data_IF_647666877352
#
_entry.id   IF_647666877352
#
_cell.length_a   1.000
_cell.length_b   1.000
_cell.length_c   1.000
_cell.angle_alpha   90.00
_cell.angle_beta   90.00
_cell.angle_gamma   90.00
#
_symmetry.space_group_name_H-M   'P 1'
#
loop_
_entity.id
_entity.type
_entity.pdbx_description
1 polymer ?
#
# COMPACT_ATOMS: atom_id res chain seq x y z
N UNK A 1 -21.44 42.37 40.86
CA UNK A 1 -22.81 42.83 40.78
C UNK A 1 -23.36 41.13 40.32
N UNK A 2 -23.86 40.58 40.76
CA UNK A 2 -24.70 39.59 40.75
C UNK A 2 -24.39 38.73 39.16
N UNK A 3 -25.14 37.14 39.73
CA UNK A 3 -24.94 36.07 40.66
C UNK A 3 -24.56 34.80 40.02
N UNK A 4 -24.12 34.04 41.13
CA UNK A 4 -24.16 32.69 41.03
C UNK A 4 -25.49 31.87 40.45
N UNK A 5 -25.61 30.91 39.45
CA UNK A 5 -26.50 29.58 39.75
C UNK A 5 -25.85 28.13 39.46
N UNK A 6 -24.99 27.91 40.49
CA UNK A 6 -24.46 25.84 41.01
C UNK A 6 -26.09 25.18 41.30
N UNK A 7 -26.12 24.39 40.72
CA UNK A 7 -26.82 23.01 40.36
C UNK A 7 -27.04 22.51 40.01
N UNK A 8 -26.54 21.00 39.79
CA UNK A 8 -27.02 19.81 40.82
C UNK A 8 -26.54 18.66 40.04
N UNK A 9 -25.40 17.91 40.46
CA UNK A 9 -25.29 16.40 40.23
C UNK A 9 -26.45 15.64 41.52
N UNK A 10 -27.32 14.96 41.22
CA UNK A 10 -26.79 13.60 41.78
C UNK A 10 -27.51 12.50 41.20
N UNK A 11 -27.14 11.11 41.99
CA UNK A 11 -26.25 10.21 41.51
C UNK A 11 -27.07 8.36 41.25
N UNK A 12 -25.82 7.70 41.48
CA UNK A 12 -26.47 6.13 41.74
C UNK A 12 -27.23 5.82 40.65
N UNK A 13 -26.99 4.36 39.29
CA UNK A 13 -27.96 3.62 39.97
C UNK A 13 -26.78 1.94 39.71
N UNK A 14 -26.98 0.80 40.30
CA UNK A 14 -26.19 0.29 39.82
C UNK A 14 -26.80 -1.31 39.52
N UNK A 15 -26.16 -2.40 39.88
CA UNK A 15 -26.80 -3.74 39.63
C UNK A 15 -27.79 -4.14 38.05
N UNK A 16 -27.20 -5.69 37.69
CA UNK A 16 -27.87 -6.82 38.38
C UNK A 16 -26.68 -7.77 37.88
N UNK A 17 -25.72 -8.38 38.36
CA UNK A 17 -25.71 -9.51 39.09
C UNK A 17 -27.18 -10.60 38.79
N UNK A 18 -26.95 -11.45 37.91
CA UNK A 18 -27.98 -12.51 37.70
C UNK A 18 -26.99 -13.72 37.61
N UNK A 19 -27.09 -15.37 37.39
CA UNK A 19 -26.69 -16.26 38.59
C UNK A 19 -25.78 -17.23 37.58
N UNK A 20 -24.84 -17.46 38.55
CA UNK A 20 -24.09 -18.44 38.51
C UNK A 20 -24.94 -20.03 38.08
N UNK A 21 -24.85 -20.50 37.58
CA UNK A 21 -25.67 -22.10 36.98
C UNK A 21 -24.14 -22.99 37.06
N UNK A 22 -24.52 -24.11 37.06
CA UNK A 22 -23.43 -24.72 38.35
C UNK A 22 -22.47 -25.29 37.27
N UNK A 23 -21.51 -25.90 37.96
CA UNK A 23 -20.84 -27.26 38.41
C UNK A 23 -21.65 -28.51 37.13
N UNK A 24 -20.37 -28.63 36.29
CA UNK A 24 -20.20 -30.32 35.97
C UNK A 24 -20.60 -31.33 37.04
N UNK A 25 -21.10 -32.44 35.89
CA UNK A 25 -20.05 -33.44 36.15
C UNK A 25 -20.51 -33.73 34.69
N UNK A 26 -18.81 -34.78 33.86
CA UNK A 26 -18.44 -35.77 34.11
C UNK A 26 -17.54 -36.07 33.01
N UNK A 27 -16.70 -36.92 33.34
CA UNK A 27 -15.22 -36.95 32.47
C UNK A 27 -15.76 -37.95 30.63
N UNK A 28 -15.36 -37.28 29.87
CA UNK A 28 -16.15 -37.78 28.48
C UNK A 28 -15.23 -39.31 28.60
N UNK A 29 -15.30 -40.36 28.80
CA UNK A 29 -14.55 -41.50 28.13
C UNK A 29 -14.00 -41.47 26.79
N UNK A 30 -12.96 -41.81 27.27
CA UNK A 30 -11.95 -42.23 26.10
C UNK A 30 -12.03 -43.04 25.33
N UNK A 31 -12.66 -42.80 24.12
CA UNK A 31 -13.12 -43.65 22.99
C UNK A 31 -11.92 -44.79 23.02
N UNK A 32 -12.45 -45.69 22.94
CA UNK A 32 -11.66 -47.28 22.59
C UNK A 32 -11.24 -47.72 20.84
N UNK A 33 -12.04 -46.27 19.78
CA UNK A 33 -12.09 -46.64 18.56
C UNK A 33 -10.54 -46.48 17.91
N UNK A 34 -9.27 -46.33 18.54
CA UNK A 34 -7.97 -45.74 18.26
C UNK A 34 -7.07 -47.15 17.78
N UNK A 35 -7.52 -48.16 18.01
CA UNK A 35 -6.93 -49.07 17.95
C UNK A 35 -6.83 -50.19 16.92
N UNK A 36 -7.50 -49.45 15.88
CA UNK A 36 -8.07 -50.35 14.59
C UNK A 36 -6.89 -49.55 13.31
N UNK A 37 -6.56 -48.39 13.16
CA UNK A 37 -5.45 -48.27 12.19
C UNK A 37 -4.17 -48.41 12.13
N UNK A 38 -3.38 -49.28 12.93
CA UNK A 38 -2.61 -50.08 13.20
C UNK A 38 -1.78 -50.99 11.68
N UNK A 39 -2.58 -50.92 10.74
CA UNK A 39 -2.59 -52.02 9.81
C UNK A 39 -2.67 -51.13 8.32
N UNK A 40 -1.69 -50.36 7.50
CA UNK A 40 -1.72 -50.06 6.50
C UNK A 40 0.03 -49.41 6.27
N UNK A 41 1.14 -50.26 6.48
CA UNK A 41 2.01 -49.95 5.82
C UNK A 41 2.56 -51.30 5.48
N UNK A 42 2.60 -50.92 4.27
CA UNK A 42 3.08 -52.27 3.28
C UNK A 42 2.65 -51.72 1.64
N UNK A 43 2.93 -50.50 1.18
CA UNK A 43 3.31 -50.35 0.20
C UNK A 43 4.74 -50.20 -0.38
N UNK A 44 5.43 -51.08 -0.76
CA UNK A 44 6.75 -50.93 -1.57
C UNK A 44 6.91 -50.16 -2.72
N UNK A 45 7.81 -49.19 -1.63
CA UNK A 45 8.35 -47.96 -2.52
C UNK A 45 9.10 -48.64 -3.37
N UNK A 46 8.78 -48.18 -4.66
CA UNK A 46 8.99 -48.08 -6.66
C UNK A 46 10.26 -47.65 -6.11
N UNK A 47 11.83 -48.06 -6.10
CA UNK A 47 12.99 -47.47 -6.27
C UNK A 47 12.77 -46.80 -7.58
N UNK A 48 12.98 -45.66 -8.09
CA UNK A 48 12.86 -45.03 -8.88
C UNK A 48 14.51 -44.78 -9.35
N UNK A 49 14.84 -45.90 -10.28
CA UNK A 49 16.39 -45.93 -10.69
C UNK A 49 16.10 -45.30 -11.99
N UNK A 50 17.03 -43.91 -11.28
CA UNK A 50 17.55 -42.69 -12.15
C UNK A 50 18.34 -43.04 -12.87
N UNK A 51 18.75 -43.30 -14.32
CA UNK A 51 19.22 -43.34 -15.11
C UNK A 51 20.22 -42.18 -15.54
N UNK A 52 21.16 -42.64 -15.05
CA UNK A 52 22.36 -41.07 -15.27
C UNK A 52 22.37 -40.68 -16.68
N UNK A 53 21.76 -41.00 -17.83
CA UNK A 53 21.77 -40.51 -19.13
C UNK A 53 20.58 -39.64 -19.23
N UNK A 54 20.00 -38.89 -18.13
CA UNK A 54 18.78 -37.92 -18.38
C UNK A 54 19.74 -36.40 -17.63
N UNK A 55 20.86 -36.25 -17.36
CA UNK A 55 21.14 -35.12 -16.77
C UNK A 55 21.98 -34.53 -17.67
N UNK A 56 22.24 -34.84 -19.00
CA UNK A 56 23.00 -33.91 -19.77
C UNK A 56 22.46 -33.05 -20.96
N UNK A 57 21.46 -33.41 -20.83
CA UNK A 57 20.27 -32.02 -21.77
C UNK A 57 19.93 -30.97 -20.69
N UNK A 58 20.86 -30.99 -19.13
CA UNK A 58 19.61 -29.80 -18.61
C UNK A 58 20.41 -28.93 -18.55
N UNK A 59 21.55 -28.86 -18.61
CA UNK A 59 22.56 -27.39 -18.36
C UNK A 59 22.21 -26.57 -19.31
N UNK A 60 22.42 -26.94 -20.94
CA UNK A 60 22.36 -25.95 -21.65
C UNK A 60 20.98 -25.04 -21.41
N UNK A 61 19.96 -25.03 -21.03
CA UNK A 61 19.40 -24.07 -20.93
C UNK A 61 18.84 -23.15 -19.94
N UNK A 62 20.00 -23.49 -18.98
CA UNK A 62 20.44 -22.44 -17.85
C UNK A 62 21.71 -21.46 -18.17
N UNK A 63 21.57 -20.86 -18.99
CA UNK A 63 22.82 -20.44 -19.81
C UNK A 63 22.22 -18.88 -20.29
N UNK A 64 21.05 -18.92 -20.87
CA UNK A 64 19.98 -18.51 -21.74
C UNK A 64 19.42 -17.24 -20.94
N UNK A 65 19.19 -17.08 -19.28
CA UNK A 65 18.37 -16.30 -19.15
C UNK A 65 19.12 -15.37 -18.20
N UNK A 66 20.06 -15.03 -18.66
CA UNK A 66 20.77 -13.92 -17.90
C UNK A 66 21.41 -12.48 -18.54
N UNK A 67 20.19 -11.76 -19.98
CA UNK A 67 20.40 -11.21 -20.88
C UNK A 67 18.73 -10.42 -19.73
N UNK A 68 18.53 -10.11 -18.78
CA UNK A 68 17.62 -9.20 -18.43
C UNK A 68 18.31 -8.05 -18.64
N UNK A 69 18.50 -7.10 -19.98
CA UNK A 69 18.27 -6.06 -20.09
C UNK A 69 17.88 -4.80 -19.37
N UNK A 70 18.68 -4.19 -18.26
CA UNK A 70 18.59 -3.52 -17.69
C UNK A 70 18.47 -2.19 -18.71
N UNK A 71 17.03 -2.07 -19.04
CA UNK A 71 16.77 -0.57 -19.70
C UNK A 71 16.85 0.57 -18.23
N UNK A 72 17.94 0.80 -18.00
CA UNK A 72 18.12 2.29 -17.40
C UNK A 72 17.31 3.26 -18.69
N UNK A 73 16.18 4.09 -18.06
CA UNK A 73 15.83 4.64 -19.03
C UNK A 73 16.76 6.00 -18.46
N UNK A 74 17.08 6.91 -19.83
CA UNK A 74 17.99 7.94 -19.44
C UNK A 74 17.81 8.50 -18.10
N UNK A 75 19.29 8.92 -17.25
CA UNK A 75 18.78 10.32 -16.30
C UNK A 75 18.38 11.53 -17.49
N UNK A 76 17.32 12.16 -16.55
CA UNK A 76 16.98 13.99 -17.07
C UNK A 76 18.27 14.03 -16.95
N UNK A 77 18.99 15.07 -18.67
CA UNK A 77 20.19 15.95 -18.60
C UNK A 77 19.88 17.25 -17.88
N UNK A 78 18.39 17.62 -18.29
CA UNK A 78 17.92 19.27 -17.90
C UNK A 78 18.00 18.89 -16.14
N UNK A 79 18.35 19.86 -15.32
CA UNK A 79 18.09 20.05 -13.89
C UNK A 79 17.06 20.21 -13.59
N UNK A 80 15.90 21.42 -14.34
CA UNK A 80 14.45 21.34 -14.03
C UNK A 80 13.82 20.06 -13.95
N UNK A 81 14.19 19.63 -15.53
CA UNK A 81 13.56 18.16 -15.65
C UNK A 81 13.69 17.01 -14.58
N UNK A 82 15.02 17.00 -13.91
CA UNK A 82 15.05 16.15 -13.37
C UNK A 82 14.68 16.14 -11.75
N UNK A 83 14.39 18.10 -11.18
CA UNK A 83 13.50 17.99 -9.91
C UNK A 83 12.24 17.48 -9.74
N UNK A 84 11.81 18.07 -11.35
CA UNK A 84 9.79 17.47 -11.38
C UNK A 84 10.18 15.66 -11.01
N UNK A 85 10.84 15.18 -11.71
CA UNK A 85 10.77 13.97 -11.70
C UNK A 85 10.95 13.35 -10.12
N UNK A 86 12.50 13.72 -9.30
CA UNK A 86 12.56 13.15 -8.02
C UNK A 86 11.44 14.17 -7.34
N UNK A 87 10.38 15.18 -7.16
CA UNK A 87 9.52 15.16 -6.44
C UNK A 87 8.38 14.17 -6.76
N UNK A 88 8.30 13.76 -8.33
CA UNK A 88 6.77 12.81 -8.42
C UNK A 88 7.41 11.29 -8.23
N UNK A 89 8.58 11.23 -7.74
CA UNK A 89 9.24 9.94 -7.43
C UNK A 89 9.02 9.74 -6.18
N UNK A 90 9.04 10.84 -5.08
CA UNK A 90 9.10 11.24 -3.82
C UNK A 90 7.61 10.58 -3.54
N UNK A 91 6.66 11.42 -3.94
CA UNK A 91 5.02 11.11 -4.38
C UNK A 91 4.92 9.81 -4.57
N UNK A 92 5.80 9.19 -5.63
CA UNK A 92 5.38 7.70 -6.00
C UNK A 92 5.49 6.40 -4.85
N UNK A 93 6.75 6.67 -4.17
CA UNK A 93 7.42 6.23 -3.09
C UNK A 93 6.37 6.07 -1.88
N UNK A 94 6.30 7.18 -1.66
CA UNK A 94 5.38 7.34 -0.46
C UNK A 94 4.03 6.79 -1.02
N UNK A 95 3.02 7.08 -2.10
CA UNK A 95 2.19 6.31 -2.70
C UNK A 95 2.44 4.69 -2.58
N UNK A 96 3.05 4.53 -2.98
CA UNK A 96 3.70 2.67 -2.41
C UNK A 96 4.17 2.38 -1.63
N UNK A 97 4.07 2.64 -0.30
CA UNK A 97 4.01 2.77 0.84
C UNK A 97 2.94 2.35 1.89
N UNK A 98 1.93 3.41 1.09
CA UNK A 98 0.18 3.41 1.68
C UNK A 98 -0.22 1.80 0.69
N UNK A 99 -0.12 1.82 -0.59
CA UNK A 99 -0.68 1.13 -1.32
C UNK A 99 -0.30 -0.44 -1.10
N UNK A 100 0.82 -0.72 -0.74
CA UNK A 100 1.77 -2.03 -0.25
C UNK A 100 0.78 -2.03 1.01
N UNK A 101 0.60 -1.40 2.14
CA UNK A 101 0.01 -1.70 3.36
C UNK A 101 -1.76 -2.06 3.15
N UNK A 102 -2.38 -1.56 2.12
CA UNK A 102 -3.48 -0.95 1.60
C UNK A 102 -3.99 -3.15 1.04
N UNK A 103 -2.87 -3.38 0.07
CA UNK A 103 -2.94 -4.44 -0.72
C UNK A 103 -2.64 -5.70 0.62
N UNK A 104 -2.07 -5.97 1.73
CA UNK A 104 -1.51 -6.67 2.64
C UNK A 104 0.06 -6.90 2.22
N UNK A 105 0.54 -6.29 1.08
CA UNK A 105 1.94 -7.18 0.96
C UNK A 105 3.17 -6.04 1.63
N UNK A 106 2.70 -5.65 2.34
CA UNK A 106 3.48 -4.92 3.85
C UNK A 106 2.15 -5.02 5.20
N UNK A 107 2.73 -4.92 5.70
CA UNK A 107 1.54 -4.88 7.37
C UNK A 107 1.86 -3.41 7.79
N UNK A 108 0.36 -3.31 7.95
CA UNK A 108 -0.16 -1.97 8.05
C UNK A 108 0.30 -1.48 9.67
N UNK A 109 0.46 -0.34 9.34
CA UNK A 109 1.32 0.77 10.04
C UNK A 109 0.85 2.17 10.37
N UNK A 110 0.27 2.61 11.11
CA UNK A 110 -0.60 3.64 10.96
C UNK A 110 0.64 4.45 10.79
N UNK A 111 0.95 4.87 11.59
CA UNK A 111 2.43 5.82 11.62
C UNK A 111 3.01 5.78 10.51
N UNK A 112 3.70 5.04 9.67
CA UNK A 112 3.95 5.03 8.73
C UNK A 112 3.39 5.54 7.44
N UNK A 113 1.86 4.93 7.59
CA UNK A 113 1.35 5.65 6.69
C UNK A 113 0.95 6.86 6.97
N UNK A 114 0.50 7.58 8.02
CA UNK A 114 0.16 8.99 8.71
C UNK A 114 1.16 9.53 7.60
N UNK A 115 3.00 9.23 8.04
CA UNK A 115 3.82 10.05 7.42
C UNK A 115 3.94 10.15 5.82
N UNK A 116 3.74 8.96 5.27
CA UNK A 116 3.81 8.90 3.70
C UNK A 116 2.67 9.73 3.15
N UNK A 117 1.34 9.65 3.57
CA UNK A 117 0.27 10.66 3.08
C UNK A 117 0.88 12.11 3.04
N UNK A 118 1.56 12.68 4.66
CA UNK A 118 1.76 13.82 4.67
C UNK A 118 3.01 14.27 3.66
N UNK A 119 3.85 13.27 3.36
CA UNK A 119 4.73 13.58 2.01
C UNK A 119 4.65 13.77 1.02
N UNK A 120 3.18 13.20 0.15
CA UNK A 120 2.81 13.22 -0.21
C UNK A 120 2.11 14.64 -0.48
N UNK A 121 1.38 15.02 0.59
CA UNK A 121 0.78 16.24 0.69
C UNK A 121 1.72 17.59 0.58
N UNK A 122 3.11 17.52 0.84
CA UNK A 122 3.97 18.54 1.44
C UNK A 122 4.26 18.44 -0.14
N UNK A 123 4.73 17.48 -0.96
CA UNK A 123 5.46 17.09 -1.97
C UNK A 123 4.99 17.75 -3.58
N UNK A 124 3.20 17.48 -3.35
CA UNK A 124 2.43 17.94 -4.17
C UNK A 124 2.04 19.49 -3.83
N UNK A 125 2.48 20.06 -2.96
CA UNK A 125 2.21 21.82 -2.64
C UNK A 125 3.62 22.28 -3.10
N UNK A 126 4.64 21.92 -3.48
CA UNK A 126 5.56 22.46 -4.41
C UNK A 126 5.94 22.36 -5.49
N UNK A 127 4.96 20.77 -6.30
CA UNK A 127 4.82 20.71 -7.85
C UNK A 127 4.86 21.86 -8.64
N UNK A 128 3.51 23.14 -8.13
CA UNK A 128 3.00 24.06 -9.87
C UNK A 128 4.76 24.71 -9.78
N UNK A 129 5.51 25.21 -8.63
CA UNK A 129 6.74 26.11 -8.50
C UNK A 129 8.02 24.83 -9.44
N UNK A 130 7.75 23.87 -9.84
CA UNK A 130 8.79 22.96 -10.33
C UNK A 130 8.64 23.07 -11.89
N UNK A 131 6.64 23.48 -12.13
CA UNK A 131 6.36 23.74 -13.37
C UNK A 131 6.28 24.76 -14.18
N UNK A 132 6.92 26.26 -13.23
CA UNK A 132 6.65 27.58 -13.86
C UNK A 132 7.32 27.59 -15.19
N UNK A 133 8.33 27.36 -15.37
CA UNK A 133 9.57 27.59 -16.54
C UNK A 133 8.84 26.50 -17.55
N UNK A 134 8.82 26.09 -18.76
CA UNK A 134 9.12 24.92 -19.70
C UNK A 134 10.39 24.52 -20.38
N UNK A 135 10.57 23.25 -20.12
CA UNK A 135 12.17 22.93 -19.84
C UNK A 135 11.73 21.19 -20.86
N UNK A 136 12.78 21.61 -21.54
CA UNK A 136 12.71 20.02 -22.96
C UNK A 136 13.57 19.19 -22.82
N UNK A 137 13.48 18.10 -22.46
CA UNK A 137 14.12 16.75 -22.49
C UNK A 137 13.28 15.58 -22.92
N UNK A 138 14.03 15.32 -23.56
CA UNK A 138 13.69 13.48 -23.98
C UNK A 138 12.99 12.30 -23.25
N UNK A 139 13.39 12.75 -22.26
CA UNK A 139 13.20 12.12 -21.12
C UNK A 139 11.64 12.61 -19.85
N UNK A 140 11.53 13.69 -20.27
CA UNK A 140 10.54 14.80 -19.79
C UNK A 140 9.24 13.58 -20.40
N UNK A 141 8.16 13.60 -19.22
CA UNK A 141 7.36 12.78 -19.49
C UNK A 141 6.00 14.09 -19.35
N UNK A 142 6.50 15.07 -19.32
CA UNK A 142 5.78 16.15 -19.37
C UNK A 142 4.86 16.76 -20.66
N UNK A 143 3.30 16.82 -20.73
CA UNK A 143 2.70 17.34 -21.89
C UNK A 143 3.43 19.03 -21.79
N UNK A 144 2.88 19.83 -23.28
CA UNK A 144 3.05 20.80 -23.19
C UNK A 144 2.12 21.95 -22.99
N UNK A 145 0.76 20.88 -22.45
CA UNK A 145 -0.37 21.18 -21.86
C UNK A 145 -0.27 21.87 -21.08
N UNK A 146 0.40 21.28 -19.64
CA UNK A 146 0.50 21.97 -18.75
C UNK A 146 0.79 23.11 -18.65
N UNK A 147 1.67 24.10 -19.71
CA UNK A 147 1.89 25.48 -19.40
C UNK A 147 0.91 26.38 -19.98
N UNK A 148 0.08 25.74 -21.15
CA UNK A 148 -1.38 26.57 -21.68
C UNK A 148 -2.62 26.47 -20.34
N UNK A 149 -2.51 25.56 -19.54
CA UNK A 149 -3.83 25.37 -18.72
C UNK A 149 -3.16 25.26 -17.67
N UNK A 150 -2.09 25.83 -16.86
CA UNK A 150 -1.26 26.01 -16.06
C UNK A 150 -2.15 26.17 -14.62
N UNK A 151 -3.20 26.74 -14.66
CA UNK A 151 -4.45 26.62 -13.65
C UNK A 151 -4.86 25.66 -13.29
N UNK A 152 -5.37 25.15 -14.08
CA UNK A 152 -5.91 23.73 -13.98
C UNK A 152 -4.85 22.45 -13.52
N UNK A 153 -3.73 22.53 -13.82
CA UNK A 153 -2.36 22.13 -13.62
C UNK A 153 -2.41 22.28 -11.82
N UNK A 154 -2.35 23.72 -11.44
CA UNK A 154 -2.07 23.69 -10.04
C UNK A 154 -3.85 23.20 -9.15
N UNK A 155 -4.64 23.65 -9.80
CA UNK A 155 -5.85 23.14 -9.22
C UNK A 155 -6.00 21.81 -8.97
N UNK A 156 -4.68 20.69 -9.87
CA UNK A 156 -5.57 19.59 -9.71
C UNK A 156 -4.18 18.61 -8.64
N UNK A 157 -3.29 19.87 -8.56
CA UNK A 157 -2.11 19.53 -7.37
C UNK A 157 -2.44 20.30 -6.00
N UNK A 158 -3.13 20.72 -6.06
CA UNK A 158 -3.86 21.52 -4.58
C UNK A 158 -5.02 20.05 -4.14
N UNK A 159 -5.49 19.81 -5.55
CA UNK A 159 -6.60 18.59 -4.89
C UNK A 159 -5.69 17.30 -4.35
N UNK A 160 -4.26 17.03 -5.42
CA UNK A 160 -3.58 15.63 -4.41
C UNK A 160 -3.02 15.82 -2.89
N UNK A 161 -3.00 17.50 -2.69
CA UNK A 161 -2.31 17.57 -1.55
C UNK A 161 -3.77 17.97 -0.51
N UNK A 162 -5.20 18.27 -0.77
CA UNK A 162 -5.99 18.37 0.12
C UNK A 162 -6.38 16.66 0.15
N UNK A 163 -6.45 15.78 -1.19
CA UNK A 163 -7.03 14.53 -0.27
C UNK A 163 -5.72 14.02 -0.03
N UNK A 164 -4.64 13.94 0.15
CA UNK A 164 -3.51 12.94 0.88
C UNK A 164 -3.64 13.68 2.42
N UNK A 165 -4.05 15.39 2.57
CA UNK A 165 -4.34 15.73 4.26
C UNK A 165 -5.30 15.53 4.46
N UNK A 166 -6.36 14.89 4.01
CA UNK A 166 -7.63 14.50 4.20
C UNK A 166 -7.57 12.71 4.27
N UNK A 167 -6.64 12.29 4.25
CA UNK A 167 -6.37 10.81 3.94
C UNK A 167 -6.38 10.15 5.71
N UNK A 168 -7.72 9.79 6.04
CA UNK A 168 -7.92 9.06 7.01
C UNK A 168 -6.69 7.32 7.06
N UNK A 169 -5.89 7.34 7.63
CA UNK A 169 -4.79 6.11 8.02
C UNK A 169 -4.77 5.77 9.45
N UNK A 170 -5.67 5.66 10.28
CA UNK A 170 -6.01 5.14 11.78
C UNK A 170 -6.93 3.81 11.79
N UNK A 171 -6.68 3.13 10.19
CA UNK A 171 -7.00 2.05 10.39
C UNK A 171 -6.36 1.45 8.73
N UNK A 172 -6.12 -0.12 8.32
CA UNK A 172 -6.51 -0.50 7.01
C UNK A 172 -7.75 -0.49 6.78
N UNK A 173 -8.81 -0.43 7.06
CA UNK A 173 -10.13 -0.14 6.19
C UNK A 173 -10.11 1.26 6.32
N UNK A 174 -9.96 2.20 6.96
CA UNK A 174 -9.65 3.70 6.50
C UNK A 174 -8.64 3.99 5.11
N UNK A 175 -7.21 3.59 5.53
CA UNK A 175 -6.41 3.63 4.47
C UNK A 175 -7.00 2.97 3.43
N UNK A 176 -7.61 2.19 3.18
CA UNK A 176 -8.12 1.48 1.22
C UNK A 176 -8.91 2.57 1.10
N UNK A 177 -9.86 3.04 1.67
CA UNK A 177 -10.72 4.48 1.21
C UNK A 177 -9.93 4.92 0.68
N UNK A 178 -8.87 5.96 1.35
CA UNK A 178 -7.97 6.95 1.61
C UNK A 178 -6.77 6.81 0.21
N UNK A 179 -6.34 5.51 0.01
CA UNK A 179 -5.96 5.05 -1.33
C UNK A 179 -6.87 5.39 -2.81
N UNK A 180 -7.93 5.14 -2.08
CA UNK A 180 -8.86 5.39 -3.78
C UNK A 180 -9.05 6.72 -3.72
N UNK A 181 -9.18 7.28 -2.89
CA UNK A 181 -9.21 9.54 -3.43
C UNK A 181 -7.97 9.94 -3.87
N UNK A 182 -6.69 9.28 -3.38
CA UNK A 182 -4.90 9.84 -3.90
C UNK A 182 -5.57 9.30 -5.03
N UNK A 183 -5.72 7.97 -5.38
CA UNK A 183 -5.45 7.41 -6.52
C UNK A 183 -6.40 8.30 -7.44
N UNK A 184 -7.42 9.05 -7.24
CA UNK A 184 -8.06 9.64 -8.31
C UNK A 184 -7.59 10.85 -8.67
N UNK A 185 -6.96 11.59 -7.42
CA UNK A 185 -6.21 12.91 -7.79
C UNK A 185 -5.28 12.60 -8.76
N UNK A 186 -4.29 11.13 -8.16
CA UNK A 186 -3.09 11.37 -9.25
C UNK A 186 -3.57 10.87 -10.33
N UNK A 187 -4.55 10.16 -11.23
CA UNK A 187 -5.25 9.74 -12.17
C UNK A 187 -6.01 11.05 -13.09
N UNK A 188 -6.44 11.53 -12.49
CA UNK A 188 -6.97 13.29 -13.00
C UNK A 188 -6.00 14.06 -13.86
N UNK A 189 -4.92 14.02 -12.67
CA UNK A 189 -3.51 14.82 -13.35
C UNK A 189 -2.68 13.82 -14.39
N UNK A 190 -2.67 12.91 -14.08
CA UNK A 190 -1.70 12.39 -15.52
C UNK A 190 -2.08 12.07 -16.58
N UNK A 191 -3.83 11.77 -16.45
CA UNK A 191 -4.59 11.94 -18.05
C UNK A 191 -4.36 12.88 -18.87
N UNK A 192 -4.06 13.65 -18.20
CA UNK A 192 -4.74 15.45 -18.64
C UNK A 192 -2.94 15.79 -19.55
N UNK A 193 -1.78 15.35 -18.52
CA UNK A 193 -0.89 16.39 -18.45
C UNK A 193 0.28 15.05 -18.35
N UNK A 194 0.14 13.83 -18.43
CA UNK A 194 1.72 13.14 -18.88
C UNK A 194 1.13 12.46 -19.69
N UNK A 195 2.37 12.31 -20.14
CA UNK A 195 2.27 11.09 -21.63
C UNK A 195 2.31 9.93 -20.92
N UNK A 196 1.70 9.09 -22.07
CA UNK A 196 1.60 7.71 -22.09
C UNK A 196 2.90 7.28 -22.28
N UNK A 197 3.16 6.58 -21.72
CA UNK A 197 4.47 5.35 -22.20
C UNK A 197 3.92 3.66 -22.59
#
# INVERSE_FOLDING_TARGET
>A
MFSLCSFLAPPFAPSRVGPACPLLPTPRRCDPQLSQFRHRLGAPIRRIRMTKRRMTKVTIFALAAAAATLAHAADATDPTVKARQEAMETIGKSMKTIADMAKGDAAFDSAAATAAAATIAETADKVPGLFETPADDPESESKPAIWTDFADFTEKSEALKAAAGAADMASLEALRGSVGEIGKACKSCHDDYRVKK
#
